data_IF_964358237959
#
_entry.id   IF_964358237959
#
_cell.length_a   1.000
_cell.length_b   1.000
_cell.length_c   1.000
_cell.angle_alpha   90.00
_cell.angle_beta   90.00
_cell.angle_gamma   90.00
#
_symmetry.space_group_name_H-M   'P 1'
#
loop_
_entity.id
_entity.type
_entity.pdbx_description
1 polymer ?
#
# COMPACT_ATOMS: atom_id res chain seq x y z
N UNK A 1 -16.17 2.87 -17.17
CA UNK A 1 -15.21 4.20 -16.25
C UNK A 1 -13.85 3.51 -16.86
N UNK A 2 -13.04 4.38 -16.47
CA UNK A 2 -11.86 4.49 -17.12
C UNK A 2 -10.90 3.85 -15.87
N UNK A 3 -10.06 3.27 -16.51
CA UNK A 3 -9.35 2.47 -15.64
C UNK A 3 -8.72 2.87 -14.41
N UNK A 4 -8.25 4.30 -14.71
CA UNK A 4 -7.81 5.47 -13.84
C UNK A 4 -8.88 5.76 -13.02
N UNK A 5 -10.15 5.66 -13.36
CA UNK A 5 -11.37 6.12 -12.08
C UNK A 5 -11.44 4.88 -11.16
N UNK A 6 -10.81 3.63 -11.52
CA UNK A 6 -10.76 2.64 -10.94
C UNK A 6 -9.82 3.11 -9.08
N UNK A 7 -8.71 3.05 -9.96
CA UNK A 7 -7.48 3.88 -9.13
C UNK A 7 -7.86 4.69 -7.72
N UNK A 8 -8.80 5.91 -8.05
CA UNK A 8 -9.21 7.44 -8.08
C UNK A 8 -9.82 6.62 -6.14
N UNK A 9 -11.11 5.52 -6.79
CA UNK A 9 -12.12 5.34 -5.93
C UNK A 9 -11.18 4.06 -4.83
N UNK A 10 -10.45 3.39 -5.52
CA UNK A 10 -10.01 3.04 -4.89
C UNK A 10 -8.73 3.21 -3.65
N UNK A 11 -8.12 4.27 -4.09
CA UNK A 11 -7.57 5.05 -3.20
C UNK A 11 -7.65 5.90 -2.25
N UNK A 12 -9.19 6.38 -2.42
CA UNK A 12 -10.09 7.08 -1.53
C UNK A 12 -10.34 6.28 -0.46
N UNK A 13 -10.98 5.04 -1.04
CA UNK A 13 -11.49 3.65 0.27
C UNK A 13 -10.45 3.47 1.02
N UNK A 14 -9.43 3.14 -0.06
CA UNK A 14 -8.02 2.13 1.12
C UNK A 14 -7.32 3.60 2.15
N UNK A 15 -7.56 4.92 1.55
CA UNK A 15 -6.67 5.94 2.64
C UNK A 15 -7.78 6.06 3.71
N UNK A 16 -9.65 5.93 3.47
CA UNK A 16 -9.96 5.88 4.72
C UNK A 16 -9.53 4.55 5.48
N UNK A 17 -9.50 3.34 5.05
CA UNK A 17 -9.20 2.20 5.88
C UNK A 17 -7.74 2.27 6.28
N UNK A 18 -6.53 3.09 5.73
CA UNK A 18 -5.97 2.85 6.47
C UNK A 18 -5.27 4.25 7.63
N UNK A 19 -5.64 5.30 6.92
CA UNK A 19 -6.28 6.31 8.38
C UNK A 19 -6.71 5.60 9.59
N UNK A 20 -8.13 4.69 9.47
CA UNK A 20 -8.70 4.51 10.90
C UNK A 20 -7.58 3.11 11.41
N UNK A 21 -6.88 2.42 10.61
CA UNK A 21 -5.81 1.21 11.14
C UNK A 21 -4.78 2.38 11.71
N UNK A 22 -4.29 3.53 11.29
CA UNK A 22 -3.31 4.08 11.63
C UNK A 22 -3.69 4.69 13.60
N UNK A 23 -5.44 5.23 13.12
CA UNK A 23 -5.75 5.86 14.55
C UNK A 23 -5.83 4.69 15.63
N UNK A 24 -6.00 3.25 14.90
CA UNK A 24 -6.08 1.94 16.17
C UNK A 24 -4.59 1.64 16.47
N UNK A 25 -3.92 2.04 15.56
CA UNK A 25 -2.38 1.89 16.22
C UNK A 25 -1.55 2.56 17.39
N UNK A 26 -2.10 4.22 16.95
CA UNK A 26 -1.95 5.25 18.09
C UNK A 26 -3.15 4.86 19.11
N UNK A 27 -3.92 4.13 19.59
CA UNK A 27 -4.76 3.93 20.73
C UNK A 27 -3.99 3.18 20.99
N UNK A 28 -3.91 1.88 20.60
CA UNK A 28 -2.92 0.77 21.54
C UNK A 28 -1.85 0.99 21.82
N UNK A 29 -0.94 2.56 21.08
CA UNK A 29 0.15 2.97 21.79
C UNK A 29 0.13 3.34 22.75
N UNK A 30 -1.33 4.79 22.82
CA UNK A 30 -1.32 5.40 23.73
C UNK A 30 -2.05 5.07 25.06
N UNK A 31 -2.65 3.83 25.11
CA UNK A 31 -3.63 2.93 26.25
C UNK A 31 -2.55 1.96 26.56
N UNK A 32 -1.02 1.94 25.95
CA UNK A 32 -0.25 0.71 26.51
C UNK A 32 -0.20 -0.47 26.91
N UNK A 33 -1.64 -1.10 25.48
CA UNK A 33 -1.79 -2.23 25.58
C UNK A 33 -0.53 -2.94 25.07
N UNK A 34 -0.60 -3.92 26.15
CA UNK A 34 0.98 -4.72 26.21
C UNK A 34 1.34 -6.06 24.70
N UNK A 35 -0.30 -5.92 24.49
CA UNK A 35 0.34 -7.06 23.43
C UNK A 35 0.42 -6.57 21.75
N UNK A 36 0.45 -5.10 22.15
CA UNK A 36 1.25 -4.15 21.22
C UNK A 36 2.79 -3.47 21.40
N UNK A 37 2.89 -2.95 22.87
CA UNK A 37 3.85 -2.04 23.28
C UNK A 37 4.87 -2.81 24.06
N UNK A 38 4.50 -4.30 24.56
CA UNK A 38 5.67 -4.91 25.53
C UNK A 38 6.71 -5.11 24.02
N UNK A 39 7.85 -5.20 25.23
CA UNK A 39 9.60 -5.50 24.46
C UNK A 39 9.49 -6.59 23.58
N UNK A 40 8.59 -7.70 23.70
CA UNK A 40 8.59 -8.65 22.99
C UNK A 40 7.83 -8.43 21.48
N UNK A 41 7.28 -7.00 21.44
CA UNK A 41 6.68 -6.94 20.92
C UNK A 41 6.92 -5.65 19.29
N UNK A 42 8.17 -5.93 19.55
CA UNK A 42 8.89 -4.77 18.67
C UNK A 42 8.93 -5.07 17.16
N UNK A 43 8.84 -6.04 16.74
CA UNK A 43 8.56 -6.75 14.89
C UNK A 43 6.93 -6.63 14.73
N UNK A 44 6.29 -7.16 15.96
CA UNK A 44 4.63 -6.42 15.60
C UNK A 44 4.36 -5.45 15.13
N UNK A 45 5.26 -4.55 16.07
CA UNK A 45 4.93 -2.87 15.79
C UNK A 45 5.82 -2.23 14.95
N UNK A 46 6.66 -2.88 14.71
CA UNK A 46 7.56 -2.90 13.13
C UNK A 46 6.45 -2.56 11.85
N UNK A 47 6.19 -3.83 11.75
CA UNK A 47 5.58 -4.83 10.94
C UNK A 47 4.24 -3.83 10.92
N UNK A 48 3.37 -3.43 11.58
CA UNK A 48 2.34 -2.65 11.95
C UNK A 48 2.41 -1.48 11.14
N UNK A 49 3.31 -0.72 11.73
CA UNK A 49 3.36 0.66 11.13
C UNK A 49 4.11 0.47 9.47
N UNK A 50 5.17 -0.27 9.38
CA UNK A 50 5.10 0.13 7.68
C UNK A 50 4.09 -0.67 7.16
N UNK A 51 2.77 -1.47 7.60
CA UNK A 51 1.38 -1.66 6.62
C UNK A 51 0.92 -0.60 6.75
N UNK A 52 0.52 0.10 7.56
CA UNK A 52 -0.11 1.25 7.61
C UNK A 52 0.81 2.46 6.36
N UNK A 53 1.73 2.81 7.04
CA UNK A 53 2.48 3.68 6.04
C UNK A 53 2.35 3.45 4.57
N UNK A 54 2.64 1.90 4.11
CA UNK A 54 2.72 1.66 2.55
C UNK A 54 1.30 2.07 2.09
N UNK A 55 0.69 1.02 3.01
CA UNK A 55 -1.12 1.44 2.75
C UNK A 55 -1.47 2.95 2.53
N UNK A 56 -0.68 3.75 3.14
CA UNK A 56 -1.27 4.91 2.86
C UNK A 56 -0.79 5.57 2.15
N UNK A 57 1.08 5.54 1.52
CA UNK A 57 1.10 5.91 0.31
C UNK A 57 0.73 5.30 -0.64
N UNK A 58 0.66 4.61 -0.84
CA UNK A 58 -0.10 3.46 -2.03
C UNK A 58 -1.18 4.03 -2.18
N UNK A 59 -2.46 4.22 -1.34
CA UNK A 59 -3.96 4.79 -1.12
C UNK A 59 -3.39 6.27 -1.95
N UNK A 60 -2.29 7.07 -1.71
CA UNK A 60 -2.47 8.02 -2.38
C UNK A 60 -1.31 8.33 -3.24
N UNK A 61 -0.84 7.10 -4.26
CA UNK A 61 -0.26 6.80 -5.52
C UNK A 61 -1.15 6.41 -6.37
N UNK A 62 -2.42 5.77 -5.59
CA UNK A 62 -3.74 5.22 -6.16
C UNK A 62 -4.49 6.65 -6.63
N UNK A 63 -4.63 7.45 -6.27
CA UNK A 63 -5.49 9.03 -5.77
C UNK A 63 -4.41 9.65 -7.14
N UNK A 64 -3.61 9.89 -7.28
CA UNK A 64 -2.18 10.52 -7.94
C UNK A 64 -2.52 10.04 -9.07
N UNK A 65 -2.28 8.57 -9.80
CA UNK A 65 -2.35 7.96 -10.65
C UNK A 65 -4.23 8.21 -11.27
N UNK A 66 -4.82 8.21 -10.73
CA UNK A 66 -6.71 9.02 -11.39
C UNK A 66 -6.10 9.99 -11.49
N UNK A 67 -5.90 11.16 -10.86
CA UNK A 67 -5.97 12.77 -11.03
C UNK A 67 -5.11 12.45 -12.50
N UNK A 68 -3.61 11.86 -12.88
CA UNK A 68 -3.11 12.46 -13.34
C UNK A 68 -3.77 11.72 -15.14
N UNK A 69 -4.39 10.95 -15.31
CA UNK A 69 -5.06 10.09 -16.09
C UNK A 69 -6.51 11.08 -16.11
N UNK A 70 -7.42 11.73 -15.55
CA UNK A 70 -7.89 13.31 -15.55
C UNK A 70 -7.08 14.20 -16.31
N UNK A 71 -6.22 14.66 -16.00
CA UNK A 71 -5.56 15.92 -16.19
C UNK A 71 -4.69 15.28 -17.46
N UNK A 72 -4.02 14.68 -17.78
CA UNK A 72 -3.51 14.49 -18.85
C UNK A 72 -4.06 13.83 -20.05
N UNK A 73 -3.90 14.63 -21.41
CA UNK A 73 -4.96 14.18 -22.76
C UNK A 73 -3.87 13.41 -23.37
N UNK A 74 -4.66 12.17 -23.78
CA UNK A 74 -3.92 11.23 -24.90
C UNK A 74 -2.83 10.62 -24.00
N UNK A 75 -3.37 10.34 -22.47
CA UNK A 75 -2.87 9.22 -21.51
C UNK A 75 -3.45 7.96 -21.85
N UNK A 76 -3.63 6.96 -22.58
CA UNK A 76 -4.77 5.87 -22.28
C UNK A 76 -4.46 4.36 -21.37
N UNK A 77 -5.17 4.63 -20.31
CA UNK A 77 -4.36 3.87 -18.97
C UNK A 77 -4.70 2.49 -19.48
N UNK A 78 -3.82 1.68 -19.28
CA UNK A 78 -3.22 0.23 -19.51
C UNK A 78 -3.97 -0.44 -18.33
N UNK A 79 -5.42 -1.49 -18.74
CA UNK A 79 -5.62 -2.09 -17.47
C UNK A 79 -4.89 -2.86 -16.63
N UNK A 80 -3.77 -3.02 -17.41
CA UNK A 80 -2.80 -3.95 -16.57
C UNK A 80 -2.05 -3.10 -15.37
N UNK A 81 -1.59 -1.37 -15.82
CA UNK A 81 -0.71 -0.43 -15.07
C UNK A 81 -1.89 -0.17 -13.85
N UNK A 82 -3.21 -0.29 -13.83
CA UNK A 82 -4.13 0.00 -13.20
C UNK A 82 -3.94 -0.89 -11.81
N UNK A 83 -4.38 -2.23 -12.69
CA UNK A 83 -4.25 -3.66 -11.89
C UNK A 83 -3.43 -4.11 -10.96
N UNK A 84 -2.01 -3.93 -11.46
CA UNK A 84 -0.59 -3.71 -10.99
C UNK A 84 -0.42 -2.73 -9.69
N UNK A 85 -1.30 -1.49 -9.99
CA UNK A 85 -0.89 -0.51 -8.91
C UNK A 85 -1.88 -0.83 -7.77
N UNK A 86 -3.38 -1.57 -7.65
CA UNK A 86 -4.23 -1.73 -6.96
C UNK A 86 -3.41 -2.90 -6.14
N UNK A 87 -2.90 -3.67 -6.95
CA UNK A 87 -2.32 -5.48 -5.90
C UNK A 87 -1.33 -4.67 -5.32
N UNK A 88 -0.69 -4.00 -5.90
CA UNK A 88 0.57 -3.51 -5.18
C UNK A 88 0.11 -2.86 -3.58
N UNK A 89 -0.92 -1.61 -3.29
CA UNK A 89 -1.88 -1.50 -2.96
C UNK A 89 -2.19 -2.22 -1.73
N UNK A 90 -2.60 -3.48 -2.14
CA UNK A 90 -3.11 -4.59 -1.27
C UNK A 90 -1.98 -5.19 -0.86
N UNK A 91 -1.63 -5.71 -1.52
CA UNK A 91 -0.16 -6.80 -1.37
C UNK A 91 0.56 -6.62 -0.13
N UNK A 92 1.25 -5.38 -0.40
CA UNK A 92 2.25 -4.46 0.62
C UNK A 92 1.75 -4.50 2.21
N UNK A 93 0.61 -3.52 2.22
CA UNK A 93 0.35 -3.91 3.24
C UNK A 93 -0.10 -4.91 4.11
N UNK A 94 -0.99 -5.40 3.34
CA UNK A 94 -1.31 -6.94 4.02
C UNK A 94 -0.27 -8.17 4.17
N UNK A 95 1.03 -8.11 3.59
CA UNK A 95 2.25 -8.55 3.59
C UNK A 95 2.42 -8.25 4.87
N UNK A 96 2.99 -7.00 5.49
CA UNK A 96 3.42 -6.40 6.54
C UNK A 96 2.68 -6.95 7.90
N UNK A 97 0.88 -6.40 7.43
CA UNK A 97 0.52 -6.61 8.25
C UNK A 97 0.40 -8.25 9.10
N UNK A 98 0.26 -9.24 7.70
CA UNK A 98 0.53 -10.68 8.29
C UNK A 98 1.92 -11.08 9.10
N UNK A 99 2.52 -9.87 8.62
CA UNK A 99 4.20 -10.62 9.35
C UNK A 99 4.37 -10.27 10.36
N UNK A 100 3.45 -9.40 10.49
CA UNK A 100 2.93 -8.69 12.06
C UNK A 100 2.54 -9.82 13.34
N UNK A 101 1.46 -10.29 12.91
CA UNK A 101 0.73 -11.00 13.53
C UNK A 101 1.20 -12.24 14.13
N UNK A 102 2.31 -13.34 13.56
CA UNK A 102 2.99 -14.42 13.98
C UNK A 102 4.59 -13.72 13.98
N UNK A 103 5.10 -13.26 14.55
CA UNK A 103 6.82 -13.57 14.87
C UNK A 103 7.60 -14.43 15.31
N UNK A 104 8.49 -14.77 14.74
CA UNK A 104 9.85 -15.61 15.47
C UNK A 104 10.75 -15.10 15.76
N UNK A 105 11.00 -14.98 16.59
CA UNK A 105 12.59 -14.59 17.18
C UNK A 105 12.94 -13.76 16.93
N UNK A 106 11.79 -12.80 16.87
CA UNK A 106 12.78 -11.20 16.17
C UNK A 106 12.13 -10.38 14.59
N UNK A 107 11.86 -11.90 13.81
CA UNK A 107 11.81 -11.96 12.26
C UNK A 107 9.85 -11.82 12.32
N UNK A 108 9.78 -11.35 11.07
CA UNK A 108 8.31 -11.09 10.24
C UNK A 108 7.71 -12.57 10.18
N UNK A 109 6.71 -12.93 10.35
CA UNK A 109 6.24 -13.89 9.91
C UNK A 109 5.81 -14.09 7.99
N UNK A 110 5.46 -15.23 7.46
CA UNK A 110 4.99 -15.85 6.27
C UNK A 110 4.21 -14.72 5.61
N UNK A 111 3.75 -14.17 5.56
CA UNK A 111 2.81 -13.13 5.32
C UNK A 111 3.72 -11.82 4.39
N UNK A 112 5.79 -12.12 5.09
CA UNK A 112 6.04 -10.82 4.50
C UNK A 112 6.72 -11.45 3.07
N UNK A 113 6.23 -12.78 2.78
CA UNK A 113 6.49 -13.05 1.08
C UNK A 113 5.58 -12.38 0.35
N UNK A 114 5.02 -12.13 0.55
CA UNK A 114 3.67 -11.17 -0.39
C UNK A 114 4.42 -9.52 -0.58
N UNK A 115 5.60 -9.06 0.36
CA UNK A 115 6.24 -7.49 -0.12
C UNK A 115 6.65 -8.12 -1.22
N UNK A 116 7.98 -8.70 -1.93
CA UNK A 116 8.49 -8.63 -2.83
C UNK A 116 7.77 -9.07 -3.77
N UNK A 117 6.73 -9.75 -4.26
CA UNK A 117 5.54 -9.90 -4.81
C UNK A 117 5.13 -8.45 -5.04
N UNK A 118 4.59 -7.44 -4.10
CA UNK A 118 3.57 -6.24 -4.14
C UNK A 118 4.80 -5.21 -4.86
N UNK A 119 6.22 -5.54 -4.83
CA UNK A 119 7.55 -4.69 -5.47
C UNK A 119 7.44 -4.74 -7.01
N UNK A 120 7.71 -6.25 -7.50
CA UNK A 120 6.82 -6.45 -8.75
C UNK A 120 5.95 -5.68 -9.21
N UNK A 121 5.29 -5.66 -8.81
CA UNK A 121 3.96 -5.39 -9.21
C UNK A 121 3.99 -3.52 -9.54
N UNK A 122 4.68 -3.30 -8.42
CA UNK A 122 4.92 -1.80 -8.15
C UNK A 122 5.87 -1.03 -9.07
N UNK A 123 6.90 -1.56 -9.55
CA UNK A 123 8.11 -1.32 -10.31
C UNK A 123 7.41 -1.35 -11.24
N UNK A 124 6.55 -2.88 -12.29
CA UNK A 124 6.15 -2.71 -13.39
C UNK A 124 5.25 -1.08 -13.80
N UNK A 125 4.26 -1.29 -12.69
CA UNK A 125 3.38 0.07 -12.77
C UNK A 125 3.82 1.29 -13.31
N UNK A 126 4.86 1.88 -11.96
CA UNK A 126 5.56 3.10 -12.23
C UNK A 126 6.41 3.18 -13.50
N UNK A 127 7.11 2.16 -13.42
CA UNK A 127 8.29 1.98 -14.66
C UNK A 127 7.17 2.21 -15.90
N UNK A 128 5.82 1.45 -16.59
CA UNK A 128 5.21 2.12 -17.56
C UNK A 128 4.60 3.32 -17.77
N UNK A 129 3.69 3.72 -16.51
CA UNK A 129 3.68 5.29 -16.43
C UNK A 129 5.00 6.23 -16.39
N UNK A 130 5.80 5.80 -16.50
CA UNK A 130 6.92 6.82 -16.44
C UNK A 130 7.29 6.67 -18.41
N UNK A 131 7.54 5.50 -18.77
CA UNK A 131 7.88 5.30 -20.28
C UNK A 131 6.22 5.84 -21.05
N UNK A 132 5.30 5.85 -20.53
CA UNK A 132 4.33 6.15 -21.00
C UNK A 132 4.11 7.75 -21.57
N UNK A 133 4.48 8.43 -20.45
CA UNK A 133 4.61 9.63 -20.72
C UNK A 133 6.17 10.37 -20.73
N UNK A 134 6.92 9.85 -20.86
CA UNK A 134 7.93 10.01 -21.64
C UNK A 134 7.73 9.91 -23.15
N UNK A 135 7.02 9.31 -23.50
CA UNK A 135 6.42 9.26 -25.22
C UNK A 135 5.62 10.21 -25.34
N UNK A 136 4.66 10.97 -24.51
CA UNK A 136 3.57 11.99 -24.97
C UNK A 136 4.19 12.92 -25.41
N UNK A 137 6.15 13.55 -24.58
CA UNK A 137 6.46 14.92 -25.20
C UNK A 137 6.90 14.94 -26.15
#
# INVERSE_FOLDING_TARGET
MNNLDRNLRFGWWSLLIFLSLGGGLEILHGFKIGWYVDVGNDMRRLMFTLAHAHGTALALVNIAAGLTARNIKGFPPRPSVSLSLIWAGILFPVGFFLGGIVTYGGDPGLGIWLVPIAALLLFYCVARIAFDLSKSN
#
